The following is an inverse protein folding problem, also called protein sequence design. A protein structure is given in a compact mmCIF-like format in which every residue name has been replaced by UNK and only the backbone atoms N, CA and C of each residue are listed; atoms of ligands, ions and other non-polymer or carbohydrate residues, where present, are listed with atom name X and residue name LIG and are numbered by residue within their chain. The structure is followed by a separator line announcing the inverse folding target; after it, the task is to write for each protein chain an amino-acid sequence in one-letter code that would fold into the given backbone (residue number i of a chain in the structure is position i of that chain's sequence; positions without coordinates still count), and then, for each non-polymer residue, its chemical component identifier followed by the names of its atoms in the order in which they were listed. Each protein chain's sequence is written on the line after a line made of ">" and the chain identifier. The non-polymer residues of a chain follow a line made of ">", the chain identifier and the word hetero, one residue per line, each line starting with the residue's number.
data_IF_075488651655
#
_entry.id   IF_075488651655
#
_cell.length_a   1.000
_cell.length_b   1.000
_cell.length_c   1.000
_cell.angle_alpha   90.00
_cell.angle_beta   90.00
_cell.angle_gamma   90.00
#
_symmetry.space_group_name_H-M   'P 1'
#
loop_
_entity.id
_entity.type
_entity.pdbx_description
1 polymer ?
#
# COMPACT_ATOMS: atom_id res chain seq x y z
N UNK A 1 -8.11 -19.07 14.29
CA UNK A 1 -7.38 -18.52 13.42
C UNK A 1 -7.25 -17.23 14.07
N UNK A 2 -7.13 -16.60 15.23
CA UNK A 2 -6.92 -15.93 16.06
C UNK A 2 -5.98 -14.23 15.44
N UNK A 3 -5.91 -13.83 14.56
CA UNK A 3 -5.67 -12.65 13.59
C UNK A 3 -6.61 -11.12 14.26
N UNK A 4 -6.09 -10.55 15.02
CA UNK A 4 -6.74 -9.33 15.14
C UNK A 4 -7.59 -8.67 13.94
N UNK A 5 -8.71 -8.38 13.95
CA UNK A 5 -9.73 -7.49 12.77
C UNK A 5 -8.84 -6.40 12.82
N UNK A 6 -8.67 -6.73 11.25
CA UNK A 6 -8.39 -5.47 10.25
C UNK A 6 -8.55 -3.78 10.68
N UNK A 7 -7.93 -2.98 11.65
CA UNK A 7 -8.89 -1.69 12.26
C UNK A 7 -9.72 -0.79 11.09
N UNK A 8 -10.89 -0.52 11.36
CA UNK A 8 -11.61 -0.14 10.94
C UNK A 8 -11.41 1.36 10.75
N UNK A 9 -10.41 2.20 11.13
CA UNK A 9 -10.21 3.51 11.46
C UNK A 9 -10.38 3.59 9.40
N UNK A 10 -9.20 3.06 9.41
CA UNK A 10 -8.91 2.92 7.79
C UNK A 10 -9.75 3.44 6.64
N UNK A 11 -10.93 2.92 6.96
CA UNK A 11 -12.57 2.60 6.32
C UNK A 11 -12.99 3.88 6.35
N UNK A 12 -13.17 4.29 7.55
CA UNK A 12 -13.36 5.91 8.16
C UNK A 12 -12.66 7.05 7.51
N UNK A 13 -11.11 6.96 7.72
CA UNK A 13 -10.78 7.77 6.98
C UNK A 13 -10.66 8.09 5.74
N UNK A 14 -10.79 7.01 4.51
CA UNK A 14 -11.22 6.78 3.43
C UNK A 14 -12.46 7.84 3.21
N UNK A 15 -13.79 7.16 3.82
CA UNK A 15 -15.16 7.40 3.57
C UNK A 15 -14.92 8.96 3.85
N UNK A 16 -14.15 9.59 4.78
CA UNK A 16 -14.08 11.19 4.95
C UNK A 16 -12.79 12.06 3.95
N UNK A 17 -11.98 11.24 3.27
CA UNK A 17 -11.60 11.84 2.02
C UNK A 17 -11.71 11.88 0.93
N UNK A 18 -12.82 10.78 0.37
CA UNK A 18 -13.85 11.29 -0.83
C UNK A 18 -14.81 12.07 -0.38
N UNK A 19 -15.31 12.47 0.49
CA UNK A 19 -16.33 13.42 0.84
C UNK A 19 -15.88 15.06 0.72
N UNK A 20 -14.23 14.73 1.30
CA UNK A 20 -13.88 16.40 1.15
C UNK A 20 -13.16 16.51 -0.41
N UNK A 21 -12.74 15.30 -1.35
CA UNK A 21 -12.21 15.59 -2.55
C UNK A 21 -12.47 14.82 -3.81
N UNK A 22 -14.23 15.30 -4.34
CA UNK A 22 -14.56 14.53 -5.02
C UNK A 22 -14.07 14.55 -6.47
N UNK A 23 -13.21 15.13 -6.48
CA UNK A 23 -12.50 14.91 -7.61
C UNK A 23 -11.51 13.85 -7.68
N UNK A 24 -11.15 13.44 -6.72
CA UNK A 24 -10.59 12.13 -6.84
C UNK A 24 -10.90 10.73 -6.00
N UNK A 25 -10.81 9.72 -6.79
CA UNK A 25 -10.97 8.39 -6.26
C UNK A 25 -10.48 7.68 -5.56
N UNK A 26 -10.54 6.88 -4.65
CA UNK A 26 -9.59 6.30 -3.57
C UNK A 26 -10.33 4.65 -3.22
N UNK A 27 -9.78 4.07 -4.03
CA UNK A 27 -10.15 2.60 -3.58
C UNK A 27 -9.03 1.75 -2.66
N UNK A 28 -10.07 1.84 -1.25
CA UNK A 28 -9.38 0.63 -0.25
C UNK A 28 -9.58 -0.91 -0.36
N UNK A 29 -8.00 -1.34 -0.66
CA UNK A 29 -8.38 -3.35 -1.17
C UNK A 29 -7.25 -3.60 -0.17
N UNK A 30 -8.32 -4.99 0.91
CA UNK A 30 -7.48 -5.41 1.84
C UNK A 30 -6.79 -6.55 1.43
N UNK A 31 -5.66 -6.66 1.21
CA UNK A 31 -4.19 -8.38 1.21
C UNK A 31 -4.00 -8.94 1.96
N UNK A 32 -4.11 -9.99 1.70
CA UNK A 32 -3.03 -11.07 3.00
C UNK A 32 -1.94 -11.35 2.10
N UNK A 33 -0.90 -11.64 2.90
CA UNK A 33 0.30 -11.98 2.35
C UNK A 33 1.37 -11.11 2.90
N UNK A 34 2.57 -11.78 2.20
CA UNK A 34 4.18 -11.33 2.69
C UNK A 34 4.67 -10.09 1.96
N UNK A 35 4.46 -9.19 2.24
CA UNK A 35 5.21 -7.51 1.74
C UNK A 35 6.49 -7.78 1.35
N UNK A 36 6.82 -7.28 -0.12
CA UNK A 36 8.41 -7.48 -0.58
C UNK A 36 8.15 -7.25 -1.79
N UNK A 37 9.27 -7.61 -2.35
CA UNK A 37 9.79 -6.80 -3.93
C UNK A 37 8.48 -7.88 -4.77
N UNK A 38 8.43 -9.02 -4.75
CA UNK A 38 7.30 -9.82 -5.06
C UNK A 38 6.42 -9.31 -5.29
N UNK A 39 5.31 -9.10 -4.45
CA UNK A 39 4.09 -8.26 -3.90
C UNK A 39 4.10 -7.10 -4.82
N UNK A 40 5.27 -6.56 -4.81
CA UNK A 40 5.21 -4.79 -5.37
C UNK A 40 5.11 -5.52 -7.20
N UNK A 41 5.59 -6.06 -7.37
CA UNK A 41 5.62 -6.67 -9.29
C UNK A 41 4.66 -7.22 -9.54
N UNK A 42 4.05 -8.24 -8.41
CA UNK A 42 2.61 -8.81 -8.99
C UNK A 42 1.78 -7.98 -8.91
N UNK A 43 1.42 -6.44 -8.02
CA UNK A 43 0.41 -5.50 -7.96
C UNK A 43 0.66 -4.80 -9.03
N UNK A 44 1.81 -4.53 -9.52
CA UNK A 44 2.30 -3.71 -10.48
C UNK A 44 1.33 -4.16 -11.79
N UNK A 45 1.82 -5.81 -12.21
CA UNK A 45 1.28 -6.40 -13.21
C UNK A 45 -0.27 -6.60 -13.39
N UNK A 46 -0.38 -6.67 -11.86
CA UNK A 46 -1.83 -6.48 -12.06
C UNK A 46 -2.60 -5.68 -12.53
N UNK A 47 -2.70 -4.30 -11.91
CA UNK A 47 -3.15 -2.98 -11.72
C UNK A 47 -2.45 -1.77 -13.37
N UNK A 48 -1.66 -2.80 -13.91
CA UNK A 48 -0.58 -2.01 -14.70
C UNK A 48 -0.54 -0.94 -14.56
N UNK A 49 0.23 -0.29 -13.21
CA UNK A 49 0.79 0.62 -12.87
C UNK A 49 2.34 0.35 -13.24
N UNK A 50 3.21 1.20 -13.22
CA UNK A 50 4.67 0.72 -13.02
C UNK A 50 4.96 1.39 -11.69
N UNK A 51 5.82 0.58 -11.04
CA UNK A 51 6.26 0.53 -9.75
C UNK A 51 6.80 1.86 -9.29
N UNK A 52 7.46 2.88 -9.98
CA UNK A 52 7.76 4.27 -9.83
C UNK A 52 6.29 5.33 -9.43
N UNK A 53 5.35 4.26 -9.58
CA UNK A 53 4.42 5.82 -9.34
C UNK A 53 3.40 4.73 -8.28
N UNK A 54 4.06 4.01 -7.58
CA UNK A 54 3.48 3.67 -5.63
C UNK A 54 4.29 3.88 -5.26
N UNK A 55 3.87 4.08 -3.73
CA UNK A 55 4.47 4.45 -2.93
C UNK A 55 3.73 3.41 -1.83
N UNK A 56 4.89 3.50 -0.70
CA UNK A 56 4.61 2.38 0.57
C UNK A 56 5.09 3.90 1.80
N UNK A 57 4.55 3.47 2.42
CA UNK A 57 4.87 3.56 3.91
C UNK A 57 6.67 3.60 4.28
N UNK A 58 7.11 4.53 5.03
CA UNK A 58 8.89 3.99 5.49
C UNK A 58 8.43 2.65 6.44
N UNK A 59 9.22 1.96 6.19
CA UNK A 59 9.47 0.83 6.48
C UNK A 59 10.17 1.14 8.18
N UNK A 60 9.98 0.08 8.70
CA UNK A 60 10.35 0.04 10.16
C UNK A 60 11.98 -0.56 10.56
N UNK A 61 12.89 -0.57 11.18
CA UNK A 61 13.85 -0.99 11.87
C UNK A 61 14.42 -2.55 10.87
N UNK A 62 13.35 -3.42 11.45
CA UNK A 62 13.40 -5.07 11.08
C UNK A 62 12.85 -5.38 9.72
N UNK A 63 12.79 -3.98 8.81
CA UNK A 63 12.78 -4.63 7.33
C UNK A 63 13.60 -5.29 6.60
N UNK A 64 13.25 -6.16 6.26
CA UNK A 64 14.65 -7.40 5.23
C UNK A 64 14.89 -6.86 3.90
N UNK A 65 14.48 -6.07 3.12
CA UNK A 65 14.64 -5.45 1.78
C UNK A 65 15.37 -4.23 2.28
N UNK A 66 16.45 -3.88 1.38
CA UNK A 66 16.50 -2.68 1.08
C UNK A 66 16.35 -2.12 -0.17
N UNK A 67 15.81 -0.66 -0.04
CA UNK A 67 14.68 0.06 -0.48
C UNK A 67 15.16 0.17 -2.20
N UNK A 68 16.23 -0.25 -2.73
CA UNK A 68 16.85 -0.22 -4.27
C UNK A 68 16.55 -1.89 -4.87
N UNK A 69 16.17 -2.62 -3.98
CA UNK A 69 15.70 -4.32 -4.04
C UNK A 69 13.94 -4.09 -4.52
N UNK A 70 13.09 -3.13 -4.05
CA UNK A 70 11.91 -2.66 -3.94
C UNK A 70 11.33 -2.11 -5.37
N UNK A 71 12.34 -1.91 -6.32
CA UNK A 71 12.20 -1.18 -7.81
C UNK A 71 11.67 -0.07 -7.78
N UNK A 72 12.32 0.84 -7.32
CA UNK A 72 12.14 2.25 -7.39
C UNK A 72 10.49 2.81 -7.21
N UNK A 73 10.09 1.78 -5.96
CA UNK A 73 8.84 2.41 -5.46
C UNK A 73 9.15 3.78 -4.64
N UNK A 74 8.71 4.37 -4.25
CA UNK A 74 8.77 6.07 -3.52
C UNK A 74 8.18 6.02 -1.62
N UNK A 75 8.98 6.44 -1.59
CA UNK A 75 8.48 6.75 0.48
C UNK A 75 7.52 7.38 0.87
N UNK A 76 6.68 7.42 1.54
CA UNK A 76 5.63 8.48 2.36
C UNK A 76 6.18 8.43 3.49
N UNK A 77 6.35 9.94 4.25
CA UNK A 77 6.59 9.92 5.48
C UNK A 77 5.61 11.43 6.01
#
# INVERSE_FOLDING_TARGET
>A
DGEPPLDDKLDKDIEFLDREYPEIDIELVKLKGEFGPKMIQDLSKKWNIPVNFMFIGSPGDHFPYRIEALGGVRLII
#
